data_IF_091376770357
#
_entry.id   IF_091376770357
#
_cell.length_a   1.000
_cell.length_b   1.000
_cell.length_c   1.000
_cell.angle_alpha   90.00
_cell.angle_beta   90.00
_cell.angle_gamma   90.00
#
_symmetry.space_group_name_H-M   'P 1'
#
loop_
_entity.id
_entity.type
_entity.pdbx_description
1 polymer ?
#
# COMPACT_ATOMS: atom_id res chain seq x y z
N UNK A 1 -14.37 -18.90 0.19
CA UNK A 1 -13.66 -17.90 1.04
C UNK A 1 -13.84 -16.79 0.67
N UNK A 2 -15.01 -16.19 1.03
CA UNK A 2 -15.64 -14.45 0.64
C UNK A 2 -14.76 -13.98 0.71
N UNK A 3 -14.24 -12.93 -0.20
CA UNK A 3 -13.39 -11.53 0.07
C UNK A 3 -14.95 -10.48 0.21
N UNK A 4 -15.28 -10.04 1.50
CA UNK A 4 -16.61 -9.13 1.35
C UNK A 4 -15.43 -7.77 1.44
N UNK A 5 -16.38 -7.07 0.66
CA UNK A 5 -15.80 -5.48 0.47
C UNK A 5 -14.72 -5.41 1.19
N UNK A 6 -13.63 -4.53 1.29
CA UNK A 6 -12.80 -3.86 2.20
C UNK A 6 -13.45 -3.52 2.84
N UNK A 7 -13.51 -3.81 4.52
CA UNK A 7 -14.22 -3.95 5.71
C UNK A 7 -14.19 -2.46 6.00
N UNK A 8 -15.42 -1.80 5.45
CA UNK A 8 -15.20 -0.50 6.54
C UNK A 8 -14.13 -0.04 7.08
N UNK A 9 -12.95 0.86 6.67
CA UNK A 9 -11.95 0.53 7.38
C UNK A 9 -10.77 -0.12 7.57
N UNK A 10 -10.92 -0.49 6.24
CA UNK A 10 -9.97 -1.53 6.11
C UNK A 10 -8.32 -0.35 5.56
N UNK A 11 -7.01 -0.75 6.74
CA UNK A 11 -5.88 -0.21 6.58
C UNK A 11 -4.76 -0.30 6.43
N UNK A 12 -3.79 -0.12 5.82
CA UNK A 12 -2.52 -0.89 5.73
C UNK A 12 -1.32 0.17 6.67
N UNK A 13 -0.56 -0.73 7.67
CA UNK A 13 0.31 -0.54 8.63
C UNK A 13 1.58 -0.72 8.53
N UNK A 14 2.12 0.14 8.24
CA UNK A 14 4.21 -0.09 7.46
C UNK A 14 4.75 0.75 8.33
N UNK A 15 4.71 0.34 9.77
CA UNK A 15 6.17 0.85 10.94
C UNK A 15 7.19 0.13 10.76
N UNK A 16 7.94 0.63 10.67
CA UNK A 16 9.71 -0.15 11.77
C UNK A 16 9.98 0.13 12.65
N UNK A 17 10.98 -0.81 13.48
CA UNK A 17 11.26 -0.40 15.21
C UNK A 17 11.91 0.69 15.52
N UNK A 18 12.54 1.47 14.64
CA UNK A 18 13.20 2.87 14.75
C UNK A 18 13.89 3.85 13.64
N UNK A 19 14.39 4.59 13.69
CA UNK A 19 15.31 5.15 12.33
C UNK A 19 16.42 4.64 12.09
N UNK A 20 17.00 3.98 13.16
CA UNK A 20 18.45 3.17 13.33
C UNK A 20 17.99 2.11 12.70
N UNK A 21 16.87 1.51 12.03
CA UNK A 21 16.13 -0.06 11.89
C UNK A 21 14.75 0.30 10.88
N UNK A 22 14.65 1.15 9.91
CA UNK A 22 13.57 1.28 9.44
C UNK A 22 12.99 0.57 8.70
N UNK A 23 12.02 0.22 8.42
CA UNK A 23 10.87 -0.63 7.47
C UNK A 23 11.54 -0.67 6.17
N UNK A 24 12.33 -1.22 5.57
CA UNK A 24 12.36 -0.87 4.10
C UNK A 24 11.57 -1.25 3.55
N UNK A 25 10.77 -0.83 2.26
CA UNK A 25 9.56 -1.55 1.12
C UNK A 25 9.67 -1.32 0.05
N UNK A 26 9.43 -1.55 -1.11
CA UNK A 26 9.41 -1.35 -2.25
C UNK A 26 7.89 -1.46 -2.71
N UNK A 27 7.11 -0.63 -3.40
CA UNK A 27 5.98 -0.37 -3.79
C UNK A 27 5.72 -0.37 -5.00
N UNK A 28 6.00 -1.74 -6.08
CA UNK A 28 5.91 -1.02 -7.41
C UNK A 28 4.59 -2.20 -7.87
N UNK A 29 4.04 -0.94 -8.67
CA UNK A 29 2.40 -1.21 -9.63
C UNK A 29 1.82 -1.98 -8.42
N UNK A 30 1.14 -0.95 -7.29
CA UNK A 30 -0.29 -1.78 -6.28
C UNK A 30 -0.86 -0.25 -6.58
N UNK A 31 -2.22 -0.62 -6.71
CA UNK A 31 -2.95 0.29 -6.43
C UNK A 31 -3.81 -0.59 -5.21
N UNK A 32 -3.97 0.31 -4.28
CA UNK A 32 -5.46 -0.46 -2.94
C UNK A 32 -6.39 0.26 -2.96
N UNK A 33 -7.79 -0.24 -3.10
CA UNK A 33 -9.18 0.12 -3.07
C UNK A 33 -9.00 1.31 -2.01
N UNK A 34 -8.53 0.73 -1.04
CA UNK A 34 -8.41 1.79 0.39
C UNK A 34 -6.83 2.05 0.80
N UNK A 35 -6.99 3.80 0.42
CA UNK A 35 -5.61 4.13 0.45
C UNK A 35 -5.17 4.45 1.97
N UNK A 36 -6.14 4.17 2.92
CA UNK A 36 -5.66 4.49 4.25
C UNK A 36 -4.44 3.89 5.04
N UNK A 37 -3.26 4.35 5.44
CA UNK A 37 -2.27 3.67 5.43
C UNK A 37 -1.40 4.70 7.02
N UNK A 38 -1.27 3.81 8.11
CA UNK A 38 -0.32 4.04 8.97
C UNK A 38 1.10 3.74 8.85
N UNK A 39 2.34 5.18 9.19
CA UNK A 39 3.30 5.09 8.57
C UNK A 39 3.84 5.76 9.75
N UNK A 40 5.44 4.55 10.23
CA UNK A 40 6.47 5.57 11.10
C UNK A 40 7.99 4.89 10.87
N UNK A 41 9.02 5.43 10.68
CA UNK A 41 10.32 4.71 10.75
C UNK A 41 10.29 4.12 9.18
N UNK A 42 10.01 4.46 8.64
CA UNK A 42 9.47 3.49 7.25
C UNK A 42 10.50 4.51 5.96
N UNK A 43 11.51 3.67 5.21
CA UNK A 43 11.73 3.67 4.09
C UNK A 43 11.06 3.16 2.66
N UNK A 44 10.30 3.63 2.17
CA UNK A 44 9.28 3.12 1.06
C UNK A 44 9.63 3.81 -0.31
N UNK A 45 9.79 3.12 -1.25
CA UNK A 45 10.15 3.48 -2.58
C UNK A 45 8.94 3.06 -3.47
N UNK A 46 8.35 4.04 -4.06
CA UNK A 46 6.54 3.78 -4.62
C UNK A 46 6.81 3.87 -6.08
N UNK A 47 6.75 3.25 -6.87
CA UNK A 47 6.35 3.33 -8.18
C UNK A 47 5.44 2.97 -9.09
N UNK A 48 4.59 3.58 -9.01
CA UNK A 48 2.85 3.56 -10.15
C UNK A 48 2.30 2.73 -8.56
N UNK A 49 2.17 3.79 -7.50
CA UNK A 49 0.94 3.39 -6.64
C UNK A 49 0.30 4.47 -6.23
N UNK A 50 -0.84 4.06 -5.74
CA UNK A 50 -1.61 5.32 -5.38
C UNK A 50 -1.54 5.01 -3.39
N UNK A 51 -0.77 4.44 -3.02
CA UNK A 51 -0.48 4.84 -1.80
C UNK A 51 0.25 6.09 -1.12
N UNK A 52 -0.25 6.98 -0.54
CA UNK A 52 0.87 8.42 -0.10
C UNK A 52 1.14 7.63 1.52
N UNK A 53 2.03 7.11 1.72
CA UNK A 53 2.44 6.79 3.31
C UNK A 53 3.36 7.91 4.00
N UNK A 54 2.77 8.53 5.21
CA UNK A 54 3.38 9.77 5.69
C UNK A 54 3.40 9.46 7.50
N UNK A 55 4.28 10.17 7.82
CA UNK A 55 4.32 9.94 9.34
C UNK A 55 6.06 10.25 9.79
N UNK A 56 5.92 9.86 11.26
CA UNK A 56 7.43 9.93 11.93
C UNK A 56 8.20 9.46 11.67
N UNK A 57 9.63 9.76 11.22
CA UNK A 57 10.68 8.81 10.57
C UNK A 57 10.70 8.38 9.46
N UNK A 58 9.30 8.26 8.42
CA UNK A 58 9.28 7.69 7.20
C UNK A 58 9.44 8.85 5.63
N UNK A 59 10.40 7.89 5.51
CA UNK A 59 11.21 8.57 3.87
C UNK A 59 10.61 8.19 2.52
N UNK A 60 9.61 8.67 1.65
CA UNK A 60 8.96 8.21 0.30
C UNK A 60 10.05 8.49 -0.71
N UNK A 61 10.52 7.67 -1.32
CA UNK A 61 11.19 7.70 -2.37
C UNK A 61 10.49 7.18 -3.62
N UNK A 62 10.78 8.34 -4.77
CA UNK A 62 9.67 8.23 -6.05
C UNK A 62 10.95 7.42 -6.75
N UNK A 63 10.39 6.14 -7.31
CA UNK A 63 10.91 5.35 -8.18
C UNK A 63 10.16 5.67 -9.33
N UNK A 64 10.87 5.61 -10.51
CA UNK A 64 10.21 5.46 -12.06
C UNK A 64 9.63 4.15 -12.25
N UNK A 65 8.48 4.21 -12.61
CA UNK A 65 7.94 2.65 -12.42
C UNK A 65 6.91 3.36 -14.09
N UNK A 66 7.26 2.59 -15.23
CA UNK A 66 6.06 2.57 -16.42
C UNK A 66 5.23 1.38 -16.06
N UNK A 67 4.34 1.48 -16.39
CA UNK A 67 3.33 0.42 -16.45
C UNK A 67 2.08 0.74 -15.75
N UNK A 68 1.01 0.24 -15.57
CA UNK A 68 -0.57 -0.17 -14.88
C UNK A 68 -0.14 -0.93 -13.78
N UNK A 69 -0.76 -0.48 -12.88
CA UNK A 69 -0.97 -1.67 -11.60
C UNK A 69 -2.10 -2.86 -12.48
N UNK A 70 -1.82 -3.54 -11.75
CA UNK A 70 -2.76 -5.22 -12.57
C UNK A 70 -4.10 -4.89 -11.84
N UNK A 71 -5.08 -4.94 -12.53
CA UNK A 71 -6.71 -4.79 -11.86
C UNK A 71 -7.39 -6.57 -11.51
N UNK A 72 -7.19 -6.38 -10.61
CA UNK A 72 -8.12 -7.91 -9.78
C UNK A 72 -9.50 -7.21 -10.22
N UNK A 73 -10.42 -7.72 -11.03
CA UNK A 73 -11.73 -7.58 -11.34
C UNK A 73 -12.09 -9.18 -10.30
N UNK A 74 -12.91 -8.70 -8.98
CA UNK A 74 -13.36 -9.47 -8.64
C UNK A 74 -15.00 -10.01 -9.31
N UNK A 75 -15.82 -11.39 -10.15
CA UNK A 75 -17.33 -11.31 -9.88
C UNK A 75 -17.78 -10.74 -8.26
N UNK A 76 -19.19 -10.18 -8.73
CA UNK A 76 -19.94 -9.91 -7.82
C UNK A 76 -20.49 -11.28 -7.65
N UNK A 77 -20.55 -11.56 -6.04
CA UNK A 77 -21.43 -12.91 -5.46
C UNK A 77 -22.55 -12.76 -5.02
N UNK A 78 -23.51 -13.91 -5.10
CA UNK A 78 -23.44 -14.94 -5.98
C UNK A 78 -22.90 -14.61 -7.85
N UNK A 79 -22.09 -15.76 -8.63
CA UNK A 79 -21.92 -15.81 -9.81
C UNK A 79 -23.14 -16.66 -9.94
N UNK A 80 -24.44 -16.06 -10.62
CA UNK A 80 -25.53 -16.74 -11.69
C UNK A 80 -24.76 -17.32 -12.10
#
# INVERSE_FOLDING_TARGET
MALLNPANGAKSTLVGLNDAHPLELTLRRVNLDVTAATSAHARITVAGSNLTPSGPGVTVIPGSGSGTAPSCAFPAFPAL
#
